data_IF_809505681476
#
_entry.id   IF_809505681476
#
_cell.length_a   1.000
_cell.length_b   1.000
_cell.length_c   1.000
_cell.angle_alpha   90.00
_cell.angle_beta   90.00
_cell.angle_gamma   90.00
#
_symmetry.space_group_name_H-M   'P 1'
#
loop_
_entity.id
_entity.type
_entity.pdbx_description
1 polymer ?
#
# COMPACT_ATOMS: atom_id res chain seq x y z
N UNK A 1 -22.83 16.73 -5.85
CA UNK A 1 -22.96 15.33 -5.41
C UNK A 1 -21.27 14.74 -5.78
N UNK A 2 -21.32 13.70 -4.54
CA UNK A 2 -19.91 13.15 -4.70
C UNK A 2 -19.61 12.71 -6.15
N UNK A 3 -18.35 12.78 -6.68
CA UNK A 3 -17.74 12.20 -7.82
C UNK A 3 -17.33 10.57 -7.56
N UNK A 4 -17.97 9.65 -8.11
CA UNK A 4 -17.67 8.13 -7.67
C UNK A 4 -16.23 7.89 -8.64
N UNK A 5 -15.52 6.99 -8.50
CA UNK A 5 -14.72 6.28 -9.61
C UNK A 5 -15.25 5.47 -10.08
N UNK A 6 -14.95 5.64 -11.51
CA UNK A 6 -15.19 5.04 -12.71
C UNK A 6 -14.69 3.60 -12.28
N UNK A 7 -15.12 2.35 -12.99
CA UNK A 7 -14.49 0.93 -13.15
C UNK A 7 -15.02 0.85 -14.35
N UNK A 8 -14.29 -0.28 -15.18
CA UNK A 8 -14.75 -0.58 -16.07
C UNK A 8 -14.30 -2.06 -16.34
N UNK A 9 -14.69 -2.63 -17.41
CA UNK A 9 -14.30 -3.97 -18.10
C UNK A 9 -14.97 -5.11 -16.85
N UNK A 10 -14.77 -6.29 -17.40
CA UNK A 10 -15.17 -7.48 -16.57
C UNK A 10 -16.50 -7.62 -16.36
N UNK A 11 -16.91 -8.06 -15.24
CA UNK A 11 -18.57 -8.60 -15.09
C UNK A 11 -18.87 -7.36 -14.06
N UNK A 12 -20.35 -7.02 -13.91
CA UNK A 12 -21.09 -6.20 -13.59
C UNK A 12 -20.80 -6.27 -11.80
N UNK A 13 -20.82 -7.57 -11.60
CA UNK A 13 -20.89 -7.77 -10.69
C UNK A 13 -19.34 -7.75 -9.65
N UNK A 14 -18.32 -8.02 -10.11
CA UNK A 14 -17.04 -7.98 -10.16
C UNK A 14 -16.54 -6.26 -9.81
N UNK A 15 -17.35 -5.47 -10.77
CA UNK A 15 -17.12 -4.02 -10.65
C UNK A 15 -17.97 -3.56 -9.16
N UNK A 16 -18.76 -3.93 -9.06
CA UNK A 16 -19.45 -3.66 -7.73
C UNK A 16 -19.06 -4.18 -6.74
N UNK A 17 -18.07 -5.48 -6.80
CA UNK A 17 -17.17 -5.88 -5.77
C UNK A 17 -15.96 -4.72 -5.00
N UNK A 18 -15.78 -4.58 -6.32
CA UNK A 18 -14.57 -3.42 -6.40
C UNK A 18 -14.81 -2.25 -5.59
N UNK A 19 -16.13 -1.93 -5.91
CA UNK A 19 -16.81 -0.46 -5.50
C UNK A 19 -17.07 -1.01 -3.89
N UNK A 20 -17.67 -1.46 -3.64
CA UNK A 20 -18.00 -1.64 -2.53
C UNK A 20 -16.93 -2.22 -1.15
N UNK A 21 -15.82 -2.70 -1.77
CA UNK A 21 -14.54 -2.91 -1.09
C UNK A 21 -13.80 -1.26 -0.36
N UNK A 22 -14.00 -0.60 -1.81
CA UNK A 22 -13.80 0.72 -1.68
C UNK A 22 -14.68 1.08 -0.57
N UNK A 23 -15.66 1.76 -0.75
CA UNK A 23 -16.51 1.74 0.03
C UNK A 23 -16.55 1.06 1.42
N UNK A 24 -16.39 -0.03 2.10
CA UNK A 24 -15.92 -0.47 3.25
C UNK A 24 -14.39 -0.56 3.73
N UNK A 25 -13.57 0.12 3.02
CA UNK A 25 -12.53 -0.04 3.63
C UNK A 25 -11.45 1.35 3.47
N UNK A 26 -12.51 2.80 2.88
CA UNK A 26 -12.33 3.95 2.81
C UNK A 26 -13.10 4.87 3.47
N UNK A 27 -12.47 6.00 3.60
CA UNK A 27 -13.56 7.18 4.09
C UNK A 27 -14.14 7.30 2.48
N UNK A 28 -15.14 8.61 2.88
CA UNK A 28 -15.73 9.18 1.92
C UNK A 28 -14.70 10.76 1.66
N UNK A 29 -14.06 11.06 2.76
CA UNK A 29 -13.06 11.95 2.13
C UNK A 29 -11.79 11.38 1.36
N UNK A 30 -11.49 10.34 1.44
CA UNK A 30 -10.33 9.53 0.70
C UNK A 30 -10.77 9.28 -0.73
N UNK A 31 -11.88 8.83 -0.97
CA UNK A 31 -12.52 8.12 -1.99
C UNK A 31 -12.67 9.65 -2.65
N UNK A 32 -13.04 10.73 -2.25
CA UNK A 32 -13.11 12.15 -3.49
C UNK A 32 -11.91 12.20 -4.12
N UNK A 33 -10.94 12.18 -2.73
CA UNK A 33 -9.34 12.73 -2.71
C UNK A 33 -8.77 11.91 -4.06
N UNK A 34 -9.69 10.52 -4.10
CA UNK A 34 -8.88 9.86 -5.52
C UNK A 34 -10.05 9.91 -6.48
N UNK A 35 -10.94 10.92 -6.40
CA UNK A 35 -12.03 10.49 -7.78
C UNK A 35 -11.75 11.80 -8.39
N UNK A 36 -11.50 12.70 -7.51
CA UNK A 36 -10.49 14.19 -8.06
C UNK A 36 -9.50 14.24 -8.87
N UNK A 37 -8.74 13.19 -9.70
CA UNK A 37 -7.79 12.54 -10.55
C UNK A 37 -9.16 12.66 -11.70
N UNK A 38 -10.37 12.21 -11.46
CA UNK A 38 -10.91 12.19 -13.12
C UNK A 38 -10.54 11.35 -13.96
N UNK A 39 -10.23 12.13 -15.03
CA UNK A 39 -9.66 11.28 -16.26
C UNK A 39 -8.37 10.55 -16.35
N UNK A 40 -7.17 11.15 -15.17
CA UNK A 40 -6.21 10.88 -14.96
C UNK A 40 -6.04 9.50 -13.96
N UNK A 41 -7.42 8.94 -13.29
CA UNK A 41 -7.52 7.92 -13.05
C UNK A 41 -8.32 6.77 -13.80
N UNK A 42 -7.81 5.48 -13.95
CA UNK A 42 -8.75 4.58 -14.67
C UNK A 42 -8.50 3.23 -13.79
N UNK A 43 -9.44 2.59 -13.54
CA UNK A 43 -9.20 1.57 -12.34
C UNK A 43 -10.23 0.10 -13.56
N UNK A 44 -9.67 -0.56 -13.83
CA UNK A 44 -9.47 -1.72 -15.49
C UNK A 44 -10.33 -2.98 -14.38
N UNK A 45 -11.18 -3.55 -14.29
CA UNK A 45 -11.47 -5.23 -14.30
C UNK A 45 -10.78 -6.11 -15.82
N UNK A 46 -10.07 -6.89 -15.48
CA UNK A 46 -8.60 -7.81 -16.78
C UNK A 46 -8.04 -8.19 -15.84
N UNK A 47 -7.56 -8.55 -17.24
CA UNK A 47 -5.76 -9.39 -16.38
C UNK A 47 -4.92 -8.35 -16.53
N UNK A 48 -3.97 -8.39 -15.83
CA UNK A 48 -2.66 -7.90 -15.43
C UNK A 48 -1.59 -8.32 -16.30
N UNK A 49 -0.93 -6.94 -16.41
CA UNK A 49 0.62 -7.90 -17.40
C UNK A 49 1.21 -8.26 -16.59
N UNK A 50 1.49 -8.70 -15.41
CA UNK A 50 1.61 -9.53 -14.44
C UNK A 50 0.93 -10.88 -14.18
N UNK A 51 1.10 -12.11 -15.01
CA UNK A 51 -0.13 -12.91 -14.41
C UNK A 51 0.31 -13.76 -13.08
N UNK A 52 1.34 -13.13 -12.08
CA UNK A 52 1.22 -13.57 -10.75
C UNK A 52 0.53 -12.40 -9.61
N UNK A 53 0.21 -11.42 -10.37
CA UNK A 53 -0.61 -10.34 -9.63
C UNK A 53 -2.01 -10.78 -10.21
N UNK A 54 -2.79 -10.24 -8.69
CA UNK A 54 -4.26 -10.39 -8.58
C UNK A 54 -4.64 -8.95 -8.32
N UNK A 55 -3.93 -7.79 -8.34
CA UNK A 55 -4.08 -6.37 -9.12
C UNK A 55 -2.88 -5.77 -8.95
N UNK A 56 -2.91 -4.41 -9.58
CA UNK A 56 -1.54 -3.64 -9.99
C UNK A 56 -2.04 -2.55 -10.17
N UNK A 57 -1.38 -1.43 -9.38
CA UNK A 57 -1.13 -0.04 -9.49
C UNK A 57 0.02 0.09 -9.95
N UNK A 58 -0.80 1.09 -11.31
CA UNK A 58 0.56 1.59 -12.29
C UNK A 58 0.65 3.11 -11.77
N UNK A 59 1.63 3.71 -11.76
CA UNK A 59 1.84 5.60 -11.25
C UNK A 59 2.18 5.75 -12.53
N UNK A 60 2.38 7.28 -12.79
CA UNK A 60 2.69 8.35 -13.60
C UNK A 60 4.36 8.53 -13.47
N UNK A 61 4.59 7.98 -14.78
CA UNK A 61 5.67 8.43 -15.14
C UNK A 61 6.38 9.53 -15.88
N UNK A 62 5.17 10.00 -16.36
CA UNK A 62 5.18 11.22 -17.58
C UNK A 62 3.52 11.98 -17.45
N UNK A 63 3.74 13.28 -17.70
CA UNK A 63 2.57 13.88 -17.65
C UNK A 63 1.56 13.29 -18.26
N UNK A 64 1.08 12.59 -19.60
CA UNK A 64 0.31 12.26 -20.14
C UNK A 64 -0.03 11.06 -19.70
N UNK A 65 0.80 10.05 -18.99
CA UNK A 65 0.44 8.89 -18.06
C UNK A 65 -0.64 9.10 -17.32
N UNK A 66 -1.60 7.84 -17.18
CA UNK A 66 -2.54 8.00 -16.57
C UNK A 66 -2.38 7.20 -15.24
N UNK A 67 -3.20 7.25 -13.87
CA UNK A 67 -3.08 6.38 -13.12
C UNK A 67 -3.88 5.00 -13.57
N UNK A 68 -3.70 3.85 -13.48
CA UNK A 68 -4.20 2.84 -13.56
C UNK A 68 -4.20 1.97 -12.37
N UNK A 69 -5.54 1.66 -12.17
CA UNK A 69 -5.32 -0.16 -11.15
C UNK A 69 -6.36 -1.03 -12.36
N UNK A 70 -5.67 -2.05 -12.21
CA UNK A 70 -6.09 -3.05 -13.13
C UNK A 70 -6.20 -4.25 -11.72
N UNK A 71 -7.45 -5.00 -11.92
CA UNK A 71 -7.75 -5.84 -10.98
C UNK A 71 -8.39 -6.82 -11.88
N UNK A 72 -7.44 -8.54 -11.25
CA UNK A 72 -8.04 -9.62 -12.00
C UNK A 72 -9.49 -9.79 -11.43
N UNK A 73 -10.16 -10.64 -12.44
CA UNK A 73 -11.75 -11.01 -11.68
C UNK A 73 -11.48 -11.99 -10.45
N UNK A 74 -10.19 -12.55 -10.21
CA UNK A 74 -10.07 -13.47 -8.53
C UNK A 74 -9.55 -12.60 -7.78
N UNK A 75 -9.36 -11.50 -7.99
CA UNK A 75 -8.32 -10.66 -6.96
C UNK A 75 -9.99 -10.34 -5.62
N UNK A 76 -8.86 -10.54 -4.52
CA UNK A 76 -10.03 -10.60 -3.42
C UNK A 76 -10.22 -9.13 -2.63
N UNK A 77 -10.92 -9.10 -1.46
CA UNK A 77 -10.55 -7.68 -1.08
C UNK A 77 -9.24 -6.89 -0.46
N UNK A 78 -8.39 -7.70 -0.49
CA UNK A 78 -6.89 -7.33 0.10
C UNK A 78 -6.25 -6.73 -1.17
N UNK A 79 -6.06 -7.56 -2.36
CA UNK A 79 -5.79 -6.83 -3.11
C UNK A 79 -5.58 -5.75 -4.12
N UNK A 80 -7.70 -5.60 -3.84
CA UNK A 80 -7.85 -4.48 -4.41
C UNK A 80 -7.83 -3.28 -3.28
N UNK A 81 -8.08 -3.54 -2.19
CA UNK A 81 -7.69 -2.68 -1.38
C UNK A 81 -6.31 -1.96 -1.25
N UNK A 82 -5.20 -2.60 -1.32
CA UNK A 82 -4.01 -2.39 -1.65
C UNK A 82 -3.62 -1.79 -2.72
N UNK A 83 -3.79 -1.95 -3.77
CA UNK A 83 -3.76 -1.05 -4.71
C UNK A 83 -4.20 0.54 -4.55
N UNK A 84 -5.74 0.50 -4.26
CA UNK A 84 -6.11 2.10 -3.60
C UNK A 84 -5.34 2.94 -2.52
N UNK A 85 -5.06 1.86 -1.79
CA UNK A 85 -3.77 2.65 -0.65
C UNK A 85 -2.58 3.10 -1.19
N UNK A 86 -1.93 2.44 -2.38
CA UNK A 86 -1.15 2.82 -2.81
C UNK A 86 -1.74 4.15 -3.37
N UNK A 87 -2.62 4.26 -4.10
CA UNK A 87 -2.94 5.50 -5.07
C UNK A 87 -3.70 6.67 -3.86
N UNK A 88 -4.14 6.60 -3.07
CA UNK A 88 -4.44 7.15 -1.31
C UNK A 88 -3.04 7.88 -0.78
N UNK A 89 -2.25 7.00 -0.70
CA UNK A 89 -0.48 7.44 -0.42
C UNK A 89 0.05 8.49 -1.37
N UNK A 90 -0.06 8.24 -2.83
CA UNK A 90 0.12 9.31 -3.47
C UNK A 90 -0.59 10.64 -3.52
N UNK A 91 -1.85 10.39 -4.05
CA UNK A 91 -2.82 11.53 -3.81
C UNK A 91 -2.82 12.62 -2.92
N UNK A 92 -2.81 11.73 -1.40
CA UNK A 92 -3.40 12.47 0.03
C UNK A 92 -1.96 12.86 0.06
N UNK A 93 -1.84 14.84 0.03
CA UNK A 93 -1.01 15.51 0.13
C UNK A 93 -0.51 15.97 1.66
N UNK A 94 -1.61 15.59 2.69
CA UNK A 94 -1.42 15.52 3.99
C UNK A 94 -0.93 14.70 4.87
N UNK A 95 -0.64 13.44 3.78
CA UNK A 95 0.46 12.52 4.74
C UNK A 95 1.74 12.38 5.13
N UNK A 96 2.01 12.19 6.19
CA UNK A 96 3.88 12.42 6.35
C UNK A 96 4.55 10.90 6.78
N UNK A 97 5.80 11.14 6.41
CA UNK A 97 6.20 9.93 7.29
C UNK A 97 6.21 8.76 6.48
N UNK A 98 5.78 7.30 7.39
CA UNK A 98 5.96 6.20 6.22
C UNK A 98 4.68 5.89 5.84
N UNK A 99 3.74 6.61 5.98
CA UNK A 99 2.58 6.78 5.53
C UNK A 99 2.38 7.97 3.92
N UNK A 100 3.05 8.64 3.71
CA UNK A 100 3.74 9.16 2.42
C UNK A 100 4.27 8.65 1.95
N UNK A 101 4.10 8.19 0.63
CA UNK A 101 5.21 7.31 -0.50
C UNK A 101 6.06 8.06 -0.65
N UNK A 102 6.58 7.09 -0.49
CA UNK A 102 8.18 7.25 -0.50
C UNK A 102 9.02 7.71 -1.86
N UNK A 103 7.84 7.41 -3.23
CA UNK A 103 8.51 8.30 -4.08
C UNK A 103 8.22 9.71 -4.46
N UNK A 104 9.02 10.45 -4.79
CA UNK A 104 8.86 12.18 -4.63
C UNK A 104 7.90 12.14 -6.15
N UNK A 105 7.00 12.93 -5.87
CA UNK A 105 6.00 12.80 -6.24
C UNK A 105 5.97 14.96 -6.99
N UNK A 106 5.84 15.05 -8.44
CA UNK A 106 6.07 16.64 -8.30
C UNK A 106 4.54 17.18 -8.61
N UNK A 107 4.72 18.13 -9.13
CA UNK A 107 3.22 18.90 -8.70
C UNK A 107 2.08 18.17 -9.68
N UNK A 108 2.39 17.46 -10.19
CA UNK A 108 1.47 16.71 -11.55
C UNK A 108 1.20 15.47 -11.07
N UNK A 109 1.74 14.89 -9.65
CA UNK A 109 1.72 13.77 -9.33
C UNK A 109 2.61 12.71 -9.58
N UNK A 110 3.33 13.06 -10.94
CA UNK A 110 4.60 12.52 -11.84
C UNK A 110 5.60 12.11 -10.55
N UNK A 111 6.00 10.77 -10.80
CA UNK A 111 7.32 10.56 -9.85
C UNK A 111 8.18 10.32 -10.33
N UNK A 112 9.47 11.10 -9.91
CA UNK A 112 10.93 11.47 -9.77
C UNK A 112 11.60 10.29 -11.04
N UNK A 113 11.93 10.84 -12.26
CA UNK A 113 12.74 10.02 -13.46
C UNK A 113 14.23 9.12 -12.87
N UNK A 114 14.81 9.84 -11.54
CA UNK A 114 15.82 9.36 -10.91
C UNK A 114 15.61 7.90 -10.07
N UNK A 115 13.69 7.65 -9.77
CA UNK A 115 13.19 6.86 -8.70
C UNK A 115 13.27 5.25 -10.12
N UNK A 116 13.58 5.53 -11.02
CA UNK A 116 13.09 4.44 -11.76
C UNK A 116 13.98 3.60 -11.91
N UNK A 117 14.87 3.52 -12.24
CA UNK A 117 16.51 2.69 -12.48
C UNK A 117 17.20 2.27 -11.15
N UNK A 118 17.74 1.02 -11.26
CA UNK A 118 18.89 0.69 -10.24
C UNK A 118 18.54 0.71 -9.24
N UNK A 119 18.99 -0.14 -8.14
CA UNK A 119 19.20 -0.68 -6.60
C UNK A 119 17.97 0.25 -5.95
N UNK A 120 17.83 1.71 -5.86
CA UNK A 120 17.25 1.75 -5.43
C UNK A 120 16.06 2.21 -5.74
N UNK A 121 15.63 2.37 -6.62
CA UNK A 121 14.07 1.79 -7.31
C UNK A 121 13.54 0.78 -6.72
N UNK A 122 14.47 -0.33 -6.52
CA UNK A 122 14.10 -1.52 -5.66
C UNK A 122 13.42 -1.20 -4.27
N UNK A 123 14.47 -0.68 -3.97
CA UNK A 123 14.26 -0.63 -2.27
C UNK A 123 13.16 0.41 -2.05
N UNK A 124 12.90 1.44 -3.11
CA UNK A 124 11.96 2.80 -2.44
C UNK A 124 10.50 1.96 -3.04
N UNK A 125 10.59 0.76 -4.08
CA UNK A 125 9.06 -0.01 -4.61
C UNK A 125 8.96 -1.08 -3.40
N UNK A 126 10.54 -1.63 -2.95
CA UNK A 126 9.87 -2.52 -1.37
C UNK A 126 9.16 -1.79 -0.32
N UNK A 127 9.87 -0.80 -0.26
CA UNK A 127 9.76 0.18 1.00
C UNK A 127 8.29 0.74 1.01
N UNK A 128 7.58 0.82 -0.58
CA UNK A 128 5.99 1.36 -0.45
C UNK A 128 5.38 0.15 -0.34
N UNK A 129 6.07 -0.86 -0.76
CA UNK A 129 5.04 -2.10 -0.71
C UNK A 129 4.87 -2.43 0.71
N UNK A 130 5.76 -2.74 1.43
CA UNK A 130 5.79 -2.63 2.51
C UNK A 130 4.88 -2.01 3.45
N UNK A 131 4.91 -0.81 3.35
CA UNK A 131 4.00 0.89 4.28
C UNK A 131 2.62 0.52 3.59
N UNK A 132 2.58 0.09 2.25
CA UNK A 132 1.06 0.34 1.67
C UNK A 132 0.66 -1.32 2.26
N UNK A 133 1.17 -1.95 2.65
CA UNK A 133 0.96 -3.73 3.09
C UNK A 133 0.14 -3.12 4.72
N UNK A 134 0.76 -2.67 5.64
CA UNK A 134 0.54 -2.40 6.87
C UNK A 134 -0.37 -1.61 6.65
N UNK A 135 -0.81 -0.67 5.97
CA UNK A 135 -2.29 0.01 6.12
C UNK A 135 -3.55 -0.74 5.33
N UNK A 136 -2.86 -1.30 4.52
CA UNK A 136 -4.13 -2.78 4.03
C UNK A 136 -4.29 -3.32 4.87
N UNK A 137 -3.54 -3.39 6.25
CA UNK A 137 -4.28 -4.75 7.01
C UNK A 137 -4.66 -4.30 8.23
N UNK A 138 -4.58 -2.31 8.49
CA UNK A 138 -5.12 -2.21 9.14
C UNK A 138 -6.89 -1.29 8.74
N UNK A 139 -6.46 -1.22 6.67
CA UNK A 139 -7.97 -1.22 6.42
C UNK A 139 -9.19 -2.14 6.76
N UNK A 140 -8.23 -3.62 6.10
CA UNK A 140 -9.25 -4.69 5.53
C UNK A 140 -9.11 -5.48 6.99
N UNK A 141 -10.35 -5.76 6.72
CA UNK A 141 -11.00 -6.84 8.33
C UNK A 141 -10.80 -8.18 8.46
N UNK A 142 -10.33 -8.81 6.92
CA UNK A 142 -10.03 -10.38 7.33
C UNK A 142 -8.16 -10.53 6.63
N UNK A 143 -7.58 -11.25 7.22
CA UNK A 143 -6.82 -11.93 7.16
C UNK A 143 -6.74 -12.96 5.39
N UNK A 144 -6.41 -11.91 4.29
CA UNK A 144 -6.09 -12.03 3.29
C UNK A 144 -4.80 -12.90 2.84
N UNK A 145 -4.64 -13.34 1.50
CA UNK A 145 -3.29 -13.82 1.03
C UNK A 145 -2.32 -12.04 0.85
N UNK A 146 -1.64 -11.94 1.81
CA UNK A 146 -0.88 -11.00 1.16
C UNK A 146 -0.14 -10.54 0.07
N UNK A 147 -0.01 -9.26 -0.43
CA UNK A 147 0.17 -9.02 -1.50
C UNK A 147 1.88 -9.33 -1.42
N UNK A 148 2.55 -9.66 -2.21
CA UNK A 148 4.16 -9.96 -2.15
C UNK A 148 5.03 -8.33 -1.99
N UNK A 149 5.61 -8.44 -0.38
CA UNK A 149 6.25 -7.44 -0.17
C UNK A 149 7.59 -7.88 -0.31
N UNK A 150 8.86 -7.05 -0.92
CA UNK A 150 10.17 -7.77 -1.83
C UNK A 150 9.55 -9.10 -2.85
N UNK A 151 10.04 -8.63 -3.94
CA UNK A 151 9.86 -9.37 -5.20
C UNK A 151 10.77 -10.71 -4.94
N UNK A 152 11.43 -11.24 -4.40
CA UNK A 152 12.59 -12.08 -3.69
C UNK A 152 12.09 -12.95 -2.73
N UNK A 153 10.61 -12.87 -2.30
CA UNK A 153 10.54 -14.21 -1.51
C UNK A 153 10.52 -15.25 -1.85
N UNK A 154 10.93 -16.05 -3.56
CA UNK A 154 10.43 -16.83 -4.04
C UNK A 154 11.54 -17.72 -3.93
N UNK A 155 12.73 -17.90 -3.46
CA UNK A 155 13.94 -18.66 -3.50
C UNK A 155 13.10 -19.77 -2.21
N UNK A 156 12.94 -21.09 -2.65
CA UNK A 156 13.02 -21.72 -1.75
C UNK A 156 14.62 -21.63 -1.40
N UNK A 157 14.83 -22.17 0.30
CA UNK A 157 15.94 -22.16 0.55
C UNK A 157 16.67 -23.05 -0.20
N UNK A 158 17.75 -23.09 -1.05
CA UNK A 158 18.11 -23.95 -1.90
C UNK A 158 18.98 -25.17 -2.01
N UNK A 159 18.74 -25.69 -0.10
CA UNK A 159 19.35 -26.85 0.77
C UNK A 159 18.38 -27.64 1.31
N UNK A 160 16.57 -26.87 1.36
CA UNK A 160 16.17 -27.79 2.32
C UNK A 160 14.69 -27.57 1.29
N UNK A 161 14.31 -26.79 0.12
CA UNK A 161 13.46 -26.65 -0.41
C UNK A 161 11.64 -25.76 -0.11
N UNK A 162 11.97 -25.66 0.95
CA UNK A 162 10.63 -25.01 1.69
C UNK A 162 10.70 -23.49 1.55
N UNK A 163 9.64 -22.93 1.33
CA UNK A 163 9.69 -21.64 0.84
C UNK A 163 9.92 -20.59 2.06
N UNK A 164 11.02 -19.73 1.48
CA UNK A 164 11.82 -18.36 2.91
C UNK A 164 10.79 -18.24 3.83
N UNK A 165 9.17 -18.04 3.61
CA UNK A 165 8.58 -17.54 4.50
C UNK A 165 7.19 -18.37 4.52
N UNK A 166 7.14 -19.45 4.67
CA UNK A 166 6.04 -20.29 4.92
C UNK A 166 5.26 -19.83 6.53
N UNK A 167 5.26 -18.93 7.24
CA UNK A 167 4.96 -18.03 7.98
C UNK A 167 4.37 -16.50 7.96
N UNK A 168 3.89 -16.47 6.54
CA UNK A 168 3.35 -15.10 5.90
C UNK A 168 1.60 -14.77 6.62
N UNK A 169 1.37 -16.23 6.82
CA UNK A 169 -0.17 -16.01 7.87
C UNK A 169 0.33 -15.42 9.70
N UNK A 170 1.45 -15.22 9.83
CA UNK A 170 1.70 -15.44 10.75
C UNK A 170 2.20 -14.20 11.26
N UNK A 171 3.37 -13.90 10.17
CA UNK A 171 3.87 -12.70 10.09
C UNK A 171 2.58 -11.33 9.93
N UNK A 172 1.46 -11.59 9.32
CA UNK A 172 0.43 -10.48 9.06
C UNK A 172 -0.32 -10.78 10.71
N UNK A 173 -0.68 -11.58 11.00
CA UNK A 173 -1.02 -11.59 12.30
C UNK A 173 -0.51 -11.08 13.64
N UNK A 174 0.79 -11.13 13.56
CA UNK A 174 1.58 -10.24 14.31
C UNK A 174 1.93 -8.85 14.01
N UNK A 175 1.48 -8.80 12.67
CA UNK A 175 1.88 -7.26 12.59
C UNK A 175 0.62 -6.39 12.61
N UNK A 176 -0.48 -7.22 12.13
CA UNK A 176 -1.65 -6.90 12.94
C UNK A 176 -2.04 -6.26 14.28
N UNK A 177 -1.42 -7.67 14.86
CA UNK A 177 -1.56 -6.95 16.47
C UNK A 177 -0.69 -5.78 16.64
N UNK A 178 0.76 -5.99 15.76
CA UNK A 178 1.60 -5.00 16.62
C UNK A 178 0.78 -3.35 16.23
N UNK A 179 0.04 -3.47 14.93
CA UNK A 179 -0.16 -2.18 14.13
C UNK A 179 -1.64 -1.68 15.24
N UNK A 180 -1.84 -2.45 16.07
CA UNK A 180 -3.42 -2.76 16.96
C UNK A 180 -2.93 -2.15 18.24
N UNK A 181 -2.04 -3.27 18.54
CA UNK A 181 -1.87 -3.21 20.03
C UNK A 181 -1.98 -2.11 20.95
N UNK A 182 -2.00 -0.64 20.58
CA UNK A 182 -1.24 0.08 21.66
C UNK A 182 -2.33 1.76 21.23
N UNK A 183 -3.74 1.54 19.93
CA UNK A 183 -4.97 2.05 20.17
C UNK A 183 -5.56 1.36 21.15
N UNK A 184 -6.37 1.50 22.48
CA UNK A 184 -7.06 1.41 23.23
C UNK A 184 -8.31 0.57 22.96
N UNK A 185 -7.90 -0.92 22.67
CA UNK A 185 -8.67 -1.26 22.26
C UNK A 185 -10.22 -2.38 22.88
N UNK A 186 -9.75 -1.61 24.14
CA UNK A 186 -10.93 -1.65 25.25
C UNK A 186 -12.24 -1.13 24.25
N UNK A 187 -12.20 0.46 23.41
CA UNK A 187 -13.46 0.62 23.07
C UNK A 187 -13.46 0.99 21.52
N UNK A 188 -12.38 -0.40 20.26
CA UNK A 188 -13.08 -0.41 19.23
C UNK A 188 -13.07 -1.93 19.02
N UNK A 189 -14.24 -1.96 18.50
CA UNK A 189 -14.47 -3.07 17.94
C UNK A 189 -13.04 -4.29 17.51
N UNK A 190 -12.94 -5.33 18.03
CA UNK A 190 -12.30 -5.92 16.84
C UNK A 190 -12.45 -6.35 15.60
N UNK A 191 -13.58 -6.60 14.91
CA UNK A 191 -14.13 -6.64 14.05
C UNK A 191 -14.61 -5.52 13.16
N UNK A 192 -14.41 -4.28 13.31
CA UNK A 192 -14.29 -3.02 12.25
C UNK A 192 -12.97 -2.26 11.31
N UNK A 193 -13.23 -2.25 10.46
CA UNK A 193 -12.56 -1.32 9.29
C UNK A 193 -11.85 -0.18 10.50
N UNK A 194 -10.73 0.15 10.32
CA UNK A 194 -9.81 1.33 10.55
C UNK A 194 -9.86 1.84 9.12
N UNK A 195 -10.08 3.46 9.04
CA UNK A 195 -9.73 3.94 8.02
C UNK A 195 -9.44 5.23 8.16
N UNK A 196 -9.03 6.07 7.08
CA UNK A 196 -8.84 7.93 7.32
C UNK A 196 -7.04 8.14 8.27
N UNK A 197 -7.55 9.09 9.19
CA UNK A 197 -6.95 9.56 9.53
C UNK A 197 -6.24 8.42 10.82
N UNK A 198 -7.25 8.01 11.51
CA UNK A 198 -6.42 6.53 12.56
C UNK A 198 -6.19 5.51 11.87
N UNK A 199 -6.50 5.35 10.53
CA UNK A 199 -5.39 3.89 9.93
C UNK A 199 -4.06 4.86 9.69
N UNK A 200 -3.80 6.36 9.09
CA UNK A 200 -2.82 6.60 8.80
C UNK A 200 -1.91 6.74 10.40
N UNK A 201 -2.58 7.45 11.39
CA UNK A 201 -1.93 7.11 12.69
C UNK A 201 -1.54 5.82 13.29
N UNK A 202 -2.38 5.23 13.51
CA UNK A 202 -1.74 3.86 13.84
C UNK A 202 -0.79 3.13 12.75
N UNK A 203 -0.33 3.08 11.90
CA UNK A 203 0.30 2.97 10.93
C UNK A 203 1.67 3.58 11.22
N UNK A 204 1.73 5.15 11.09
CA UNK A 204 3.20 5.66 11.77
C UNK A 204 3.63 5.44 13.13
N UNK A 205 2.65 5.06 13.79
CA UNK A 205 2.91 4.91 15.01
C UNK A 205 3.68 3.69 15.39
N UNK A 206 3.52 2.84 15.19
CA UNK A 206 3.46 1.05 14.83
C UNK A 206 4.20 0.60 13.66
N UNK A 207 4.23 1.59 12.56
CA UNK A 207 5.16 0.81 11.36
C UNK A 207 6.28 -0.16 11.88
N UNK A 208 7.45 0.62 12.61
CA UNK A 208 8.57 -0.05 13.25
C UNK A 208 8.86 -1.05 14.18
N UNK A 209 7.59 -1.80 14.18
CA UNK A 209 7.15 -2.90 15.25
C UNK A 209 7.04 -3.93 15.08
N UNK A 210 6.51 -3.86 13.30
CA UNK A 210 6.10 -4.57 12.37
C UNK A 210 7.17 -5.89 11.92
N UNK A 211 7.14 -6.82 11.64
CA UNK A 211 8.07 -8.03 10.62
C UNK A 211 7.98 -7.02 9.21
N UNK A 212 7.19 -6.62 8.46
CA UNK A 212 7.10 -6.09 7.25
C UNK A 212 8.00 -4.86 7.29
N UNK A 213 8.14 -4.13 8.22
CA UNK A 213 9.12 -2.86 8.32
C UNK A 213 10.43 -3.72 8.38
N UNK A 214 11.01 -4.39 9.32
CA UNK A 214 12.37 -4.79 9.32
C UNK A 214 12.94 -5.58 8.32
N UNK A 215 12.15 -6.05 7.02
CA UNK A 215 12.54 -6.42 6.01
C UNK A 215 13.40 -6.00 5.06
N UNK A 216 14.71 -6.24 4.58
CA UNK A 216 15.87 -5.51 3.98
C UNK A 216 15.86 -6.33 2.64
N UNK A 217 16.71 -5.07 1.88
CA UNK A 217 17.05 -5.45 0.47
C UNK A 217 18.40 -4.70 0.32
N UNK A 218 19.26 -4.92 -0.49
CA UNK A 218 20.48 -4.38 0.10
C UNK A 218 20.87 -3.98 1.24
N UNK A 219 21.27 -4.83 2.50
CA UNK A 219 21.61 -4.41 3.81
C UNK A 219 20.65 -3.17 4.58
N UNK A 220 19.55 -2.72 3.63
CA UNK A 220 18.70 -1.78 4.43
C UNK A 220 17.45 -2.15 4.50
N UNK A 221 16.84 -1.74 5.44
CA UNK A 221 15.14 -2.32 6.10
C UNK A 221 14.35 -1.49 5.24
N UNK A 222 13.25 -1.61 4.85
CA UNK A 222 11.71 -0.93 4.45
C UNK A 222 11.55 0.32 5.21
N UNK A 223 11.87 0.53 7.08
CA UNK A 223 12.02 1.97 8.00
C UNK A 223 13.02 2.39 7.24
N UNK A 224 14.31 1.69 7.20
CA UNK A 224 15.39 3.06 7.19
C UNK A 224 15.42 3.53 5.63
N UNK A 225 14.89 2.88 4.38
CA UNK A 225 14.49 3.67 3.26
C UNK A 225 13.48 4.49 3.37
N UNK A 226 12.22 4.32 3.62
CA UNK A 226 11.02 5.28 4.29
C UNK A 226 11.42 6.25 4.85
N UNK A 227 11.98 6.73 5.74
CA UNK A 227 12.88 7.59 6.59
C UNK A 227 13.41 8.58 6.53
N UNK A 228 14.50 7.87 5.01
CA UNK A 228 15.41 8.98 4.31
C UNK A 228 14.74 9.70 3.60
N UNK A 229 13.52 9.00 2.71
CA UNK A 229 13.35 9.40 1.40
C UNK A 229 11.97 10.69 1.83
N UNK A 230 11.36 10.29 2.94
CA UNK A 230 10.29 10.98 3.63
C UNK A 230 10.79 12.03 4.32
N UNK A 231 12.64 12.11 4.98
CA UNK A 231 12.71 13.37 5.61
C UNK A 231 12.37 13.62 7.15
N UNK A 232 12.15 12.29 7.82
CA UNK A 232 11.47 12.39 8.78
C UNK A 232 12.21 11.01 9.82
N UNK A 233 12.75 11.02 10.98
CA UNK A 233 13.14 9.66 12.01
C UNK A 233 11.64 9.35 13.03
N UNK A 234 11.95 8.48 13.54
CA UNK A 234 11.21 7.18 14.36
C UNK A 234 10.33 8.39 15.43
N UNK A 235 10.51 9.58 15.57
CA UNK A 235 10.31 10.48 16.78
C UNK A 235 9.77 12.33 16.06
N UNK A 236 9.44 12.01 14.66
CA UNK A 236 8.86 12.71 14.38
C UNK A 236 9.85 14.80 14.42
N UNK A 237 10.88 14.33 14.62
CA UNK A 237 12.17 15.23 14.28
C UNK A 237 13.17 15.41 13.07
N UNK A 238 12.80 16.31 11.94
CA UNK A 238 13.32 16.72 11.07
C UNK A 238 15.04 16.03 11.21
N UNK A 239 15.48 15.20 10.77
CA UNK A 239 16.89 15.38 10.72
C UNK A 239 17.47 16.36 10.19
N UNK A 240 18.41 16.03 11.36
CA UNK A 240 19.46 17.18 11.50
C UNK A 240 20.22 17.40 10.05
N UNK A 241 19.97 18.39 8.71
CA UNK A 241 20.96 18.10 8.31
C UNK A 241 22.19 18.56 8.29
N UNK A 242 23.38 17.82 8.54
CA UNK A 242 24.96 17.91 8.62
C UNK A 242 25.81 19.09 7.34
#
# INVERSE_FOLDING_TARGET
>A
MARRIPISGGTVRKQEQVASTIADNFTMKEIEGMARLGDDLRVKVGSTENEKADASFRRKYKPDDRFVITVEDRADKMAVAHEFVHLSRVVDRSRKGVAKTVYRTGRNLVASPEQRDGSMADHLRNAEECATSAETALKVKRLGRPPVYFRDLGDKDPYTGIPKYPYAKDNMVHDRRELRRRADMSEMPRRKSIKGETAVGMMERNYSRTRISKRKKGGRTAIEVSESETGRNRHGKRAKKS
#
